data_IF_188541396894
#
_entry.id   IF_188541396894
#
_cell.length_a   1.000
_cell.length_b   1.000
_cell.length_c   1.000
_cell.angle_alpha   90.00
_cell.angle_beta   90.00
_cell.angle_gamma   90.00
#
_symmetry.space_group_name_H-M   'P 1'
#
loop_
_entity.id
_entity.type
_entity.pdbx_description
1 polymer ?
#
# COMPACT_ATOMS: atom_id res chain seq x y z
N UNK A 1 -14.54 36.81 21.92
CA UNK A 1 -14.16 35.79 21.06
C UNK A 1 -15.09 34.61 21.09
N UNK A 2 -14.95 34.22 19.50
CA UNK A 2 -15.76 33.51 19.53
C UNK A 2 -15.25 31.70 19.59
N UNK A 3 -16.25 31.17 20.29
CA UNK A 3 -16.20 29.54 20.85
C UNK A 3 -16.23 28.90 19.78
N UNK A 4 -15.20 28.24 19.67
CA UNK A 4 -15.18 26.99 18.70
C UNK A 4 -15.51 25.69 19.47
N UNK A 5 -15.75 24.82 18.89
CA UNK A 5 -16.30 24.72 17.72
C UNK A 5 -17.90 24.88 16.95
N UNK A 6 -17.89 25.68 15.57
CA UNK A 6 -19.16 26.33 15.17
C UNK A 6 -19.82 25.27 14.18
N UNK A 7 -20.83 24.39 14.84
CA UNK A 7 -21.16 23.97 13.48
C UNK A 7 -22.37 24.62 12.67
N UNK A 8 -22.34 24.21 11.04
CA UNK A 8 -23.46 24.81 10.23
C UNK A 8 -23.62 24.22 9.17
N UNK A 9 -24.65 23.90 8.27
CA UNK A 9 -24.76 23.13 7.47
C UNK A 9 -24.74 24.26 6.19
N UNK A 10 -24.08 23.98 5.12
CA UNK A 10 -23.77 24.19 3.84
C UNK A 10 -23.93 22.89 2.63
N UNK A 11 -24.52 23.83 1.51
CA UNK A 11 -25.40 23.03 0.25
C UNK A 11 -25.74 21.80 1.02
N UNK A 12 -26.20 21.53 2.57
CA UNK A 12 -26.49 20.48 2.66
C UNK A 12 -25.24 19.47 3.37
N UNK A 13 -24.36 20.06 3.19
CA UNK A 13 -23.30 19.20 4.04
C UNK A 13 -23.07 19.96 5.65
N UNK A 14 -22.79 18.77 6.50
CA UNK A 14 -22.33 19.56 7.30
C UNK A 14 -20.97 19.91 7.72
N UNK A 15 -21.27 20.93 8.17
CA UNK A 15 -19.71 21.43 8.19
C UNK A 15 -19.08 22.38 9.87
N UNK A 16 -17.68 21.77 10.39
CA UNK A 16 -17.42 22.67 11.57
C UNK A 16 -16.29 23.37 11.21
N UNK A 17 -16.63 24.62 11.54
CA UNK A 17 -15.02 25.53 11.78
C UNK A 17 -14.53 25.70 13.18
N UNK A 18 -12.96 25.00 12.19
CA UNK A 18 -12.37 24.99 13.74
C UNK A 18 -10.78 25.64 13.66
N UNK A 19 -10.36 26.12 14.84
CA UNK A 19 -8.74 26.48 14.20
C UNK A 19 -7.96 25.90 14.01
N UNK A 20 -7.12 26.92 12.66
CA UNK A 20 -6.17 26.42 11.68
C UNK A 20 -5.19 25.26 12.55
N UNK A 21 -4.58 25.86 13.21
CA UNK A 21 -3.94 24.78 14.42
C UNK A 21 -4.85 23.43 14.75
N UNK A 22 -5.55 23.73 15.11
CA UNK A 22 -6.29 21.74 15.58
C UNK A 22 -6.77 21.42 14.41
N UNK A 23 -7.10 21.71 12.89
CA UNK A 23 -6.83 21.51 11.79
C UNK A 23 -5.55 20.64 11.32
N UNK A 24 -4.46 21.36 11.55
CA UNK A 24 -3.05 21.19 11.30
C UNK A 24 -2.70 19.69 12.14
N UNK A 25 -3.32 19.58 12.89
CA UNK A 25 -3.12 18.53 14.51
C UNK A 25 -3.66 17.26 13.98
N UNK A 26 -5.22 18.04 13.59
CA UNK A 26 -5.84 16.41 13.08
C UNK A 26 -5.19 15.95 11.40
N UNK A 27 -4.99 16.78 10.73
CA UNK A 27 -4.06 16.38 10.00
C UNK A 27 -2.45 15.24 10.01
N UNK A 28 -1.90 15.74 10.82
CA UNK A 28 -0.88 15.19 11.36
C UNK A 28 -1.16 14.04 12.10
N UNK A 29 -2.29 13.80 12.61
CA UNK A 29 -2.36 12.67 13.03
C UNK A 29 -2.81 11.54 12.59
N UNK A 30 -3.82 12.09 11.59
CA UNK A 30 -4.09 11.23 10.07
C UNK A 30 -2.88 10.68 9.59
N UNK A 31 -1.94 11.49 9.24
CA UNK A 31 -0.86 11.15 8.53
C UNK A 31 -0.19 10.05 9.29
N UNK A 32 0.18 9.74 11.03
CA UNK A 32 0.71 9.14 11.54
C UNK A 32 -0.40 8.03 12.04
N UNK A 33 -1.70 8.21 12.01
CA UNK A 33 -2.45 6.43 11.94
C UNK A 33 -2.37 6.09 10.37
N UNK A 34 -1.89 6.70 9.52
CA UNK A 34 -1.98 6.04 7.99
C UNK A 34 -0.68 5.50 8.42
N UNK A 35 0.40 6.48 8.49
CA UNK A 35 1.66 5.48 8.66
C UNK A 35 1.84 4.00 9.45
N UNK A 36 1.22 3.65 10.88
CA UNK A 36 1.04 3.03 11.56
C UNK A 36 -0.09 1.87 10.76
N UNK A 37 -0.81 2.07 10.14
CA UNK A 37 -1.61 1.17 9.54
C UNK A 37 -1.35 0.56 8.20
N UNK A 38 -0.45 1.39 7.69
CA UNK A 38 0.79 0.37 6.49
C UNK A 38 1.50 -0.63 7.56
N UNK A 39 2.49 -0.38 8.51
CA UNK A 39 3.22 -1.02 9.44
C UNK A 39 2.47 -1.71 9.63
N UNK A 40 1.40 -1.86 10.43
CA UNK A 40 0.50 -3.17 11.07
C UNK A 40 0.47 -3.80 10.07
N UNK A 41 -0.54 -3.82 8.75
CA UNK A 41 -0.85 -4.48 7.51
C UNK A 41 0.58 -5.42 7.07
N UNK A 42 1.94 -4.61 6.78
CA UNK A 42 2.41 -5.53 6.92
C UNK A 42 2.95 -6.60 7.53
N UNK A 43 2.89 -6.37 9.23
CA UNK A 43 3.03 -7.60 10.28
C UNK A 43 1.81 -8.77 9.66
N UNK A 44 0.88 -8.14 9.68
CA UNK A 44 -0.57 -8.91 10.01
C UNK A 44 -0.84 -9.79 8.52
N UNK A 45 -0.02 -9.34 7.73
CA UNK A 45 -0.66 -10.52 6.23
C UNK A 45 0.97 -11.92 6.65
N UNK A 46 -0.31 -12.97 6.93
CA UNK A 46 0.91 -14.05 6.90
C UNK A 46 1.68 -14.41 5.78
N UNK A 47 2.93 -14.16 5.89
CA UNK A 47 4.32 -14.22 5.13
C UNK A 47 4.02 -15.54 4.50
N UNK A 48 3.21 -15.73 3.56
CA UNK A 48 3.17 -16.99 2.78
C UNK A 48 3.86 -17.60 1.70
N UNK A 49 4.69 -16.89 1.04
CA UNK A 49 5.55 -17.10 -0.10
C UNK A 49 7.18 -16.32 0.38
N UNK A 50 7.81 -17.33 -0.35
CA UNK A 50 9.51 -16.85 -0.30
C UNK A 50 9.60 -15.45 -0.77
N UNK A 51 8.99 -14.98 -1.61
CA UNK A 51 8.80 -13.60 -1.76
C UNK A 51 8.57 -12.56 -0.97
N UNK A 52 7.81 -12.86 0.05
CA UNK A 52 7.41 -12.22 1.46
C UNK A 52 8.73 -12.25 2.81
N UNK A 53 9.16 -12.88 2.20
CA UNK A 53 10.69 -13.24 3.21
C UNK A 53 11.54 -12.18 2.30
N UNK A 54 11.69 -12.67 1.23
CA UNK A 54 13.12 -12.01 0.17
C UNK A 54 12.42 -10.44 -0.05
N UNK A 55 12.52 -9.22 0.61
CA UNK A 55 12.25 -8.38 0.27
C UNK A 55 13.18 -7.42 -1.11
N UNK A 56 14.36 -7.44 -0.83
CA UNK A 56 14.88 -7.73 -2.00
C UNK A 56 14.33 -8.13 -3.39
N UNK A 57 13.95 -9.77 -3.46
CA UNK A 57 13.52 -10.21 -4.51
C UNK A 57 12.22 -10.06 -4.66
N UNK A 58 11.71 -9.67 -3.80
CA UNK A 58 9.98 -8.47 -4.44
C UNK A 58 9.98 -7.75 -4.81
N UNK A 59 11.05 -6.44 -4.67
CA UNK A 59 10.69 -5.18 -4.92
C UNK A 59 11.04 -5.59 -6.30
N UNK A 60 12.34 -6.35 -6.68
CA UNK A 60 12.57 -6.29 -8.15
C UNK A 60 11.64 -7.16 -9.19
N UNK A 61 11.08 -8.28 -8.55
CA UNK A 61 9.56 -8.91 -9.38
C UNK A 61 8.25 -7.75 -9.25
N UNK A 62 8.21 -7.29 -8.68
CA UNK A 62 7.60 -5.86 -8.21
C UNK A 62 7.56 -5.15 -9.25
N UNK A 63 8.89 -4.50 -9.63
CA UNK A 63 9.20 -3.60 -10.59
C UNK A 63 8.86 -4.29 -12.45
N UNK A 64 8.91 -5.42 -12.24
CA UNK A 64 9.32 -5.69 -13.77
C UNK A 64 7.87 -6.50 -14.20
N UNK A 65 7.15 -6.57 -13.05
CA UNK A 65 5.93 -7.24 -13.30
C UNK A 65 4.69 -6.30 -13.90
N UNK A 66 4.16 -6.26 -15.01
CA UNK A 66 3.58 -5.42 -16.02
C UNK A 66 4.01 -4.72 -17.31
N UNK A 67 5.57 -5.46 -17.35
CA UNK A 67 5.94 -5.18 -18.27
C UNK A 67 6.77 -6.14 -18.79
N UNK A 68 7.00 -7.24 -18.27
CA UNK A 68 7.32 -9.09 -18.80
C UNK A 68 6.32 -9.71 -18.42
N UNK A 69 6.46 -10.80 -18.75
CA UNK A 69 5.79 -11.88 -18.38
C UNK A 69 6.36 -12.72 -17.04
N UNK A 70 5.69 -13.45 -16.46
CA UNK A 70 5.77 -14.06 -15.12
C UNK A 70 7.53 -15.28 -15.51
N UNK A 71 7.10 -15.48 -17.15
CA UNK A 71 8.25 -16.70 -17.60
C UNK A 71 9.44 -15.59 -17.17
N UNK A 72 9.94 -14.87 -17.98
CA UNK A 72 11.13 -13.37 -18.09
C UNK A 72 11.51 -13.10 -17.00
N UNK A 73 10.24 -12.92 -15.96
CA UNK A 73 10.64 -11.89 -14.54
C UNK A 73 11.01 -13.54 -13.90
N UNK A 74 10.67 -14.40 -13.94
CA UNK A 74 11.51 -15.56 -13.12
C UNK A 74 13.08 -15.88 -13.77
N UNK A 75 13.07 -16.01 -14.81
CA UNK A 75 14.34 -15.70 -15.77
C UNK A 75 15.77 -14.96 -15.20
N UNK A 76 14.58 -13.37 -15.28
CA UNK A 76 15.86 -12.75 -14.77
C UNK A 76 16.05 -12.66 -13.20
N UNK A 77 15.13 -13.25 -12.52
CA UNK A 77 15.30 -13.19 -10.91
C UNK A 77 16.21 -14.42 -10.87
N UNK A 78 16.57 -15.54 -11.64
CA UNK A 78 17.39 -16.06 -11.90
C UNK A 78 19.09 -15.78 -11.84
N UNK A 79 18.71 -14.95 -12.74
CA UNK A 79 19.91 -14.43 -13.37
C UNK A 79 20.62 -13.52 -12.20
N UNK A 80 19.92 -12.70 -11.73
CA UNK A 80 20.33 -11.65 -10.56
C UNK A 80 20.65 -12.41 -9.58
N UNK A 81 20.02 -13.58 -8.67
CA UNK A 81 19.86 -13.75 -7.10
C UNK A 81 20.08 -14.91 -7.49
N UNK A 82 20.47 -15.76 -8.71
CA UNK A 82 20.54 -17.24 -8.12
C UNK A 82 19.27 -18.26 -8.49
N UNK A 83 19.48 -19.46 -8.80
CA UNK A 83 18.19 -20.44 -8.58
C UNK A 83 17.92 -20.44 -6.79
N UNK A 84 18.39 -20.49 -6.11
CA UNK A 84 18.71 -20.31 -4.75
C UNK A 84 17.38 -19.06 -3.89
N UNK A 85 17.26 -18.45 -4.38
CA UNK A 85 16.82 -17.25 -4.46
C UNK A 85 15.32 -17.25 -5.10
N UNK A 86 15.35 -17.83 -6.46
CA UNK A 86 14.34 -17.53 -7.32
C UNK A 86 13.24 -18.25 -7.10
N UNK A 87 12.01 -17.55 -6.49
CA UNK A 87 10.86 -18.01 -6.06
C UNK A 87 10.26 -18.77 -7.38
N UNK A 88 9.48 -19.90 -7.01
CA UNK A 88 8.25 -20.68 -7.78
C UNK A 88 7.53 -19.84 -8.62
N UNK A 89 7.30 -19.95 -10.14
CA UNK A 89 6.33 -19.11 -10.85
C UNK A 89 5.32 -18.99 -10.59
N UNK A 90 4.58 -19.80 -9.98
CA UNK A 90 3.26 -19.76 -9.35
C UNK A 90 3.29 -19.22 -7.91
N UNK A 91 4.27 -18.68 -7.18
CA UNK A 91 4.78 -17.41 -6.48
C UNK A 91 4.54 -16.22 -6.91
N UNK A 92 5.21 -16.20 -8.12
CA UNK A 92 5.59 -14.82 -9.15
C UNK A 92 3.59 -14.35 -9.35
N UNK A 93 2.89 -15.82 -10.04
CA UNK A 93 1.81 -15.38 -10.16
C UNK A 93 0.71 -14.87 -9.05
N UNK A 94 1.03 -15.61 -7.97
CA UNK A 94 0.17 -14.95 -7.04
C UNK A 94 0.45 -13.93 -6.54
N UNK A 95 1.32 -13.71 -6.23
CA UNK A 95 1.52 -11.97 -5.95
C UNK A 95 1.54 -11.09 -6.67
N UNK A 96 1.64 -11.07 -7.87
CA UNK A 96 1.10 -10.49 -8.91
C UNK A 96 -0.53 -10.63 -8.69
N UNK A 97 -1.03 -11.28 -8.79
CA UNK A 97 -3.04 -11.16 -8.54
C UNK A 97 -3.06 -10.42 -7.60
N UNK A 98 -2.45 -10.47 -6.07
CA UNK A 98 -2.27 -9.72 -5.12
C UNK A 98 -2.10 -8.30 -5.17
N UNK A 99 -0.90 -7.62 -6.03
CA UNK A 99 -0.87 -6.63 -6.19
C UNK A 99 -1.38 -5.51 -7.21
N UNK A 100 -2.24 -6.68 -8.08
CA UNK A 100 -3.49 -6.43 -8.76
C UNK A 100 -4.51 -5.54 -8.48
N UNK A 101 -5.04 -6.84 -7.29
CA UNK A 101 -6.43 -6.45 -6.35
C UNK A 101 -6.03 -5.51 -5.65
N UNK A 102 -4.68 -5.47 -4.85
CA UNK A 102 -4.63 -4.38 -4.05
C UNK A 102 -4.91 -2.64 -4.36
N UNK A 103 -4.27 -2.97 -6.13
CA UNK A 103 -4.09 -2.11 -7.11
C UNK A 103 -5.49 -0.83 -7.32
N UNK A 104 -6.62 -2.04 -7.54
CA UNK A 104 -7.95 -2.21 -7.41
C UNK A 104 -8.54 -1.44 -6.80
N UNK A 105 -8.19 -1.97 -5.34
CA UNK A 105 -9.06 -1.58 -3.85
C UNK A 105 -8.74 -0.07 -4.53
N UNK A 106 -7.19 0.53 -4.28
CA UNK A 106 -6.90 1.72 -4.23
C UNK A 106 -7.49 2.61 -4.77
N UNK A 107 -7.22 2.37 -6.32
CA UNK A 107 -8.22 3.29 -7.50
C UNK A 107 -10.09 3.07 -6.95
N UNK A 108 -10.16 2.61 -6.18
CA UNK A 108 -11.90 2.31 -6.12
C UNK A 108 -12.04 3.16 -4.83
N UNK A 109 -11.14 3.84 -3.95
CA UNK A 109 -11.26 4.90 -3.31
C UNK A 109 -10.70 5.89 -3.63
N UNK A 110 -11.78 6.95 -4.78
CA UNK A 110 -11.53 7.99 -4.50
C UNK A 110 -11.68 9.13 -3.06
N UNK A 111 -10.18 9.65 -2.93
CA UNK A 111 -10.57 10.50 -1.77
C UNK A 111 -11.56 11.84 -2.03
#
# INVERSE_FOLDING_TARGET
MAEFPLSATIAGVEVVTIPATEYAELLDCRRRAAERDFEAQRFMTPLRSRLDLDPEVAVFVAERLGGLTVAEVNKETTARFGAARTPARSSIHRYWMRLRQARRVAARQPT
#
